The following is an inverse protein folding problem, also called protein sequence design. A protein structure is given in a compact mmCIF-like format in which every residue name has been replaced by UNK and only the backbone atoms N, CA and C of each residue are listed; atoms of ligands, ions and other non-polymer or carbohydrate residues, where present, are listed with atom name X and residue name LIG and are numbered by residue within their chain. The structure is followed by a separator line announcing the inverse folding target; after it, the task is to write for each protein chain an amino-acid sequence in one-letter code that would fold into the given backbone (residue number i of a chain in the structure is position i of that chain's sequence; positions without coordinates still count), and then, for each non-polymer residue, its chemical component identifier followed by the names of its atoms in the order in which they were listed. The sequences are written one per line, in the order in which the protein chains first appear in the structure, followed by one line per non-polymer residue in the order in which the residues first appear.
data_IF_979130549125
#
_entry.id   IF_979130549125
#
_cell.length_a   1.000
_cell.length_b   1.000
_cell.length_c   1.000
_cell.angle_alpha   90.00
_cell.angle_beta   90.00
_cell.angle_gamma   90.00
#
_symmetry.space_group_name_H-M   'P 1'
#
loop_
_entity.id
_entity.type
_entity.pdbx_description
1 polymer ?
#
# COMPACT_ATOMS: atom_id res chain seq x y z
N UNK A 1 -10.14 -6.61 -15.99
CA UNK A 1 -10.56 -6.23 -14.30
C UNK A 1 -9.03 -6.34 -14.32
N UNK A 2 -8.85 -5.27 -12.84
CA UNK A 2 -7.23 -4.99 -12.93
C UNK A 2 -6.76 -6.22 -11.86
N UNK A 3 -5.76 -6.90 -11.94
CA UNK A 3 -5.25 -7.91 -11.41
C UNK A 3 -4.86 -7.34 -10.09
N UNK A 4 -5.21 -7.76 -8.97
CA UNK A 4 -4.88 -7.62 -8.12
C UNK A 4 -3.73 -8.28 -7.32
N UNK A 5 -2.24 -8.10 -7.19
CA UNK A 5 -1.08 -8.85 -6.46
C UNK A 5 -1.18 -8.81 -5.20
N UNK A 6 -1.23 -8.18 -4.68
CA UNK A 6 -0.93 -7.74 -2.99
C UNK A 6 -1.93 -7.18 -2.41
N UNK A 7 -2.75 -7.59 -1.35
CA UNK A 7 -3.13 -6.73 -0.09
C UNK A 7 -3.35 -7.51 1.07
N UNK A 8 -2.83 -6.31 2.13
CA UNK A 8 -2.28 -6.56 2.99
C UNK A 8 -2.86 -4.81 3.72
N UNK A 9 -3.61 -5.97 5.53
CA UNK A 9 -3.89 -4.48 6.47
C UNK A 9 -2.53 -3.81 7.45
N UNK A 10 -3.11 -3.07 7.72
CA UNK A 10 -1.97 -2.43 8.79
C UNK A 10 -2.12 -3.27 10.05
N UNK A 11 -1.31 -2.77 10.75
CA UNK A 11 -1.35 -3.46 12.02
C UNK A 11 -2.86 -3.40 13.43
N UNK A 12 -3.47 -2.40 12.77
CA UNK A 12 -5.13 -2.21 13.61
C UNK A 12 -6.18 -2.48 12.65
N UNK A 13 -5.99 -3.14 11.53
CA UNK A 13 -6.71 -3.00 10.33
C UNK A 13 -7.86 -2.13 10.41
N UNK A 14 -7.63 -0.74 10.43
CA UNK A 14 -8.08 0.31 10.07
C UNK A 14 -7.15 1.05 8.67
N UNK A 15 -6.17 0.39 7.71
CA UNK A 15 -6.02 0.54 6.68
C UNK A 15 -5.76 -0.87 5.94
N UNK A 16 -5.85 -0.57 4.32
CA UNK A 16 -5.50 -1.62 3.50
C UNK A 16 -4.37 -0.92 2.11
N UNK A 17 -3.37 -1.38 2.04
CA UNK A 17 -2.08 -1.16 0.90
C UNK A 17 -2.53 -2.56 0.10
N UNK A 18 -3.21 -1.75 -1.23
CA UNK A 18 -3.34 -2.60 -2.61
C UNK A 18 -2.22 -2.66 -3.48
N UNK A 19 -1.48 -3.80 -4.30
CA UNK A 19 -1.22 -3.57 -5.25
C UNK A 19 -1.64 -4.28 -6.69
N UNK A 20 -1.63 -3.28 -7.30
CA UNK A 20 -1.55 -3.75 -9.23
C UNK A 20 -0.42 -4.45 -9.59
N UNK A 21 -0.63 -4.49 -11.33
CA UNK A 21 0.79 -4.71 -11.92
C UNK A 21 1.66 -3.73 -11.98
N UNK A 22 0.65 -2.19 -11.80
CA UNK A 22 1.49 -0.69 -12.67
C UNK A 22 1.09 0.20 -11.44
N UNK A 23 0.46 -0.40 -10.23
CA UNK A 23 0.24 0.55 -9.46
C UNK A 23 0.22 -0.07 -7.55
N UNK A 24 0.51 1.10 -6.69
CA UNK A 24 -0.30 0.69 -5.51
C UNK A 24 -1.55 1.77 -4.93
N UNK A 25 -2.23 1.13 -4.23
CA UNK A 25 -3.22 2.15 -3.45
C UNK A 25 -3.18 2.18 -2.21
N UNK A 26 -3.78 2.78 -0.89
CA UNK A 26 -3.64 2.63 0.40
C UNK A 26 -5.04 3.48 0.41
N UNK A 27 -5.60 2.54 1.58
CA UNK A 27 -7.10 3.22 1.82
C UNK A 27 -7.36 3.43 3.21
N UNK A 28 -8.10 4.00 3.76
CA UNK A 28 -8.57 3.97 4.69
C UNK A 28 -9.58 3.25 5.25
N UNK A 29 -9.96 2.57 6.14
CA UNK A 29 -11.77 1.83 6.77
C UNK A 29 -12.21 2.70 7.72
N UNK A 30 -13.11 3.42 8.03
CA UNK A 30 -14.03 4.17 8.75
C UNK A 30 -14.55 2.93 10.16
N UNK A 31 -15.11 3.61 11.20
CA UNK A 31 -15.88 2.65 12.10
C UNK A 31 -17.09 2.34 11.03
N UNK A 32 -17.93 2.59 9.95
CA UNK A 32 -18.60 2.67 9.50
C UNK A 32 -18.57 1.39 8.30
N UNK A 33 -17.12 1.18 8.42
CA UNK A 33 -16.60 -0.11 7.00
C UNK A 33 -17.00 0.52 5.77
N UNK A 34 -16.79 2.05 5.72
CA UNK A 34 -16.69 2.77 4.92
C UNK A 34 -15.31 2.90 4.29
N UNK A 35 -14.63 2.67 3.07
CA UNK A 35 -13.04 2.32 2.15
C UNK A 35 -13.13 3.01 1.56
N UNK A 36 -12.40 4.39 1.83
CA UNK A 36 -11.78 5.28 1.33
C UNK A 36 -10.67 5.70 0.41
N UNK A 37 -10.33 5.50 -0.71
CA UNK A 37 -8.88 5.76 -1.38
C UNK A 37 -7.84 6.67 -0.77
N UNK A 38 -6.87 6.61 -0.07
CA UNK A 38 -5.85 8.30 0.58
C UNK A 38 -4.87 8.40 -0.71
N UNK A 39 -4.52 6.99 -1.33
CA UNK A 39 -3.25 7.62 -2.29
C UNK A 39 -3.46 6.87 -3.32
N UNK A 40 -2.67 7.02 -4.56
CA UNK A 40 -2.69 5.92 -5.69
C UNK A 40 -1.46 6.19 -6.14
N UNK A 41 -0.22 5.69 -6.41
CA UNK A 41 1.02 5.65 -7.18
C UNK A 41 1.10 4.55 -8.50
N UNK A 42 1.51 5.29 -9.00
CA UNK A 42 2.46 4.54 -10.03
C UNK A 42 4.07 3.65 -9.98
N UNK A 43 3.58 2.70 -9.99
CA UNK A 43 4.64 1.38 -9.19
C UNK A 43 4.40 0.44 -9.83
N UNK A 44 5.69 -0.10 -10.32
CA UNK A 44 5.34 -1.46 -10.98
C UNK A 44 6.05 -2.40 -10.34
N UNK A 45 6.05 -3.95 -10.39
CA UNK A 45 6.66 -4.43 -10.13
C UNK A 45 6.77 -5.03 -8.10
N UNK A 46 5.82 -4.70 -7.36
CA UNK A 46 5.62 -4.50 -6.02
C UNK A 46 5.34 -5.77 -5.96
N UNK A 47 6.30 -6.68 -4.74
CA UNK A 47 6.49 -7.71 -3.78
C UNK A 47 5.87 -7.31 -2.51
N UNK A 48 6.16 -6.56 -1.73
CA UNK A 48 5.54 -6.17 -0.71
C UNK A 48 5.44 -4.66 -0.20
N UNK A 49 4.57 -4.37 -0.03
CA UNK A 49 3.97 -3.16 0.46
C UNK A 49 3.12 -3.48 2.09
N UNK A 50 3.84 -2.34 2.80
CA UNK A 50 3.11 -2.06 4.00
C UNK A 50 2.97 -0.64 4.27
N UNK A 51 1.92 -0.41 5.30
CA UNK A 51 2.05 1.12 6.08
C UNK A 51 2.01 0.72 7.48
N UNK A 52 2.80 2.04 7.92
CA UNK A 52 3.10 2.30 9.58
C UNK A 52 2.08 2.73 9.74
N UNK A 53 0.72 1.84 10.64
CA UNK A 53 -0.33 2.00 11.34
C UNK A 53 -1.46 3.13 9.98
N UNK A 54 -1.71 3.97 11.52
CA UNK A 54 -2.40 5.16 10.34
C UNK A 54 -1.65 6.39 9.85
N UNK A 55 -0.55 5.67 9.86
CA UNK A 55 0.99 7.34 9.41
C UNK A 55 0.98 7.60 7.83
N UNK A 56 1.19 8.10 7.32
CA UNK A 56 2.07 8.48 5.71
C UNK A 56 3.63 7.69 5.57
N UNK A 57 3.77 7.21 6.39
CA UNK A 57 4.96 6.04 6.36
C UNK A 57 4.70 4.50 5.23
N UNK A 58 5.31 3.89 4.48
CA UNK A 58 4.98 2.97 3.68
C UNK A 58 6.54 2.30 3.43
N UNK A 59 6.59 1.24 3.55
CA UNK A 59 7.26 0.58 3.08
C UNK A 59 7.07 -0.58 1.78
N UNK A 60 8.15 -0.46 0.71
CA UNK A 60 7.93 -1.02 -0.59
C UNK A 60 9.22 -2.26 -0.77
N UNK A 61 8.95 -3.18 -1.37
CA UNK A 61 10.14 -4.04 -2.03
C UNK A 61 9.66 -4.12 -3.49
N UNK A 62 10.52 -4.06 -4.56
CA UNK A 62 10.36 -4.48 -5.51
C UNK A 62 10.68 -6.22 -6.13
N UNK A 63 9.95 -6.47 -6.60
CA UNK A 63 10.60 -8.12 -7.39
C UNK A 63 11.65 -8.01 -8.22
N UNK A 64 12.03 -6.43 -8.59
CA UNK A 64 12.91 -5.86 -9.27
C UNK A 64 14.21 -6.20 -8.32
N UNK A 65 13.79 -6.07 -7.12
CA UNK A 65 15.19 -5.50 -6.35
C UNK A 65 14.79 -6.07 -5.17
N UNK A 66 14.52 -7.78 -4.68
CA UNK A 66 13.96 -7.68 -3.81
C UNK A 66 14.50 -7.90 -2.29
N UNK A 67 16.26 -7.50 -2.76
CA UNK A 67 16.69 -7.43 -0.78
C UNK A 67 16.73 -5.96 -0.91
N UNK A 68 16.14 -4.73 -1.15
CA UNK A 68 16.03 -3.80 -0.91
C UNK A 68 14.89 -2.96 -0.55
N UNK A 69 14.70 -2.56 0.39
CA UNK A 69 13.52 -2.18 1.35
C UNK A 69 13.54 -0.25 1.05
N UNK A 70 12.39 0.06 0.68
CA UNK A 70 11.84 1.87 0.41
C UNK A 70 11.55 2.14 1.11
N UNK A 71 11.58 2.87 2.32
CA UNK A 71 10.68 3.83 3.08
C UNK A 71 10.50 5.30 2.52
N UNK A 72 9.23 5.41 2.13
CA UNK A 72 8.78 6.74 1.41
C UNK A 72 7.13 7.27 2.60
N UNK A 73 6.73 8.27 2.48
CA UNK A 73 6.02 9.77 2.96
C UNK A 73 5.50 9.91 1.72
N UNK A 74 4.04 9.53 1.86
CA UNK A 74 2.93 9.76 0.47
C UNK A 74 2.24 11.05 1.20
N UNK A 75 2.45 11.67 2.10
CA UNK A 75 2.01 13.22 2.21
C UNK A 75 3.19 13.72 2.43
N UNK A 76 3.02 15.30 2.22
CA UNK A 76 4.25 16.05 2.58
C UNK A 76 4.22 16.85 4.08
#
# INVERSE_FOLDING_TARGET
MNKVLILSFNQDCTSLAMSTPTTYSLFTISQDNKIDEIHNCAYTEISTIERLFSSSLIAVVSSQAPRKLKVCHFMR
#
